data_IF_561567795006
#
_entry.id   IF_561567795006
#
_cell.length_a   1.000
_cell.length_b   1.000
_cell.length_c   1.000
_cell.angle_alpha   90.00
_cell.angle_beta   90.00
_cell.angle_gamma   90.00
#
_symmetry.space_group_name_H-M   'P 1'
#
loop_
_entity.id
_entity.type
_entity.pdbx_description
1 polymer ?
#
# COMPACT_ATOMS: atom_id res chain seq x y z
N UNK A 1 4.34 2.51 11.66
CA UNK A 1 3.95 4.04 11.82
C UNK A 1 2.84 3.55 10.54
N UNK A 2 1.48 3.35 10.80
CA UNK A 2 0.72 3.08 9.74
C UNK A 2 0.22 4.65 9.18
N UNK A 3 0.40 4.79 7.52
CA UNK A 3 0.72 6.09 6.50
C UNK A 3 -0.51 5.88 6.25
N UNK A 4 -1.64 6.58 6.74
CA UNK A 4 -2.62 6.98 6.09
C UNK A 4 -3.00 8.41 5.10
N UNK A 5 -3.54 8.13 3.98
CA UNK A 5 -3.13 9.46 3.13
C UNK A 5 -4.83 9.63 2.49
N UNK A 6 -5.12 10.74 1.96
CA UNK A 6 -6.15 10.78 1.15
C UNK A 6 -6.16 11.11 -0.21
N UNK A 7 -6.98 10.56 -1.36
CA UNK A 7 -6.45 10.65 -2.42
C UNK A 7 -7.79 9.97 -3.59
N UNK A 8 -8.01 11.00 -4.57
CA UNK A 8 -9.62 11.49 -5.25
C UNK A 8 -10.33 10.90 -4.62
N UNK A 9 -10.54 12.05 -3.18
CA UNK A 9 -11.90 10.73 -3.02
C UNK A 9 -12.02 9.90 -1.74
N UNK A 10 -11.04 8.81 -1.69
CA UNK A 10 -10.87 7.66 -1.01
C UNK A 10 -9.61 8.13 -0.33
N UNK A 11 -9.92 6.93 1.41
CA UNK A 11 -9.22 7.11 2.09
C UNK A 11 -8.44 5.75 1.82
N UNK A 12 -7.10 5.92 2.40
CA UNK A 12 -5.94 5.01 1.85
C UNK A 12 -5.20 4.86 3.33
N UNK A 13 -5.07 3.70 3.71
CA UNK A 13 -4.18 3.69 5.08
C UNK A 13 -3.47 2.25 4.71
N UNK A 14 -1.58 2.79 4.97
CA UNK A 14 -0.78 1.94 4.43
C UNK A 14 -0.43 1.34 5.98
N UNK A 15 -0.38 0.42 6.01
CA UNK A 15 1.08 -0.55 7.10
C UNK A 15 1.97 -0.91 6.50
N UNK A 16 3.09 -0.68 6.61
CA UNK A 16 4.69 -1.56 6.18
C UNK A 16 4.78 -2.38 7.40
N UNK A 17 4.85 -3.05 7.39
CA UNK A 17 5.45 -4.42 8.01
C UNK A 17 6.81 -4.69 7.29
N UNK A 18 7.85 -4.87 8.21
CA UNK A 18 9.07 -5.72 8.07
C UNK A 18 8.76 -7.40 8.55
N UNK A 19 9.00 -7.89 7.49
CA UNK A 19 8.72 -9.44 7.81
C UNK A 19 10.37 -9.84 8.21
N UNK A 20 10.77 -10.91 8.80
CA UNK A 20 11.92 -11.70 9.03
C UNK A 20 13.18 -11.71 7.43
N UNK A 21 14.42 -11.06 7.68
CA UNK A 21 15.19 -10.85 7.15
C UNK A 21 15.55 -9.78 5.96
N UNK A 22 14.90 -8.68 7.07
CA UNK A 22 14.83 -7.33 6.63
C UNK A 22 13.96 -7.62 5.37
N UNK A 23 12.73 -7.97 4.78
CA UNK A 23 11.92 -7.86 3.83
C UNK A 23 10.84 -6.96 4.16
N UNK A 24 10.72 -5.77 3.79
CA UNK A 24 9.69 -4.82 3.70
C UNK A 24 8.87 -5.59 2.71
N UNK A 25 7.25 -5.41 3.79
CA UNK A 25 5.80 -5.94 2.87
C UNK A 25 4.95 -4.60 3.04
N UNK A 26 3.97 -4.28 2.37
CA UNK A 26 2.92 -3.37 2.63
C UNK A 26 1.86 -4.05 2.25
N UNK A 27 1.12 -3.31 3.10
CA UNK A 27 -0.70 -3.79 3.23
C UNK A 27 -0.89 -2.21 2.84
N UNK A 28 -2.14 -2.39 2.25
CA UNK A 28 -2.90 -1.04 1.95
C UNK A 28 -4.39 -1.48 2.72
N UNK A 29 -5.04 -0.35 3.04
CA UNK A 29 -6.34 -0.49 2.96
C UNK A 29 -7.22 0.62 2.27
N UNK A 30 -8.43 0.39 1.36
CA UNK A 30 -8.69 1.43 0.74
C UNK A 30 -10.19 1.42 1.39
N UNK A 31 -10.40 2.58 1.87
CA UNK A 31 -11.79 3.05 2.48
C UNK A 31 -12.22 1.87 3.60
N UNK A 32 -13.03 1.12 2.70
CA UNK A 32 -13.91 0.28 3.59
C UNK A 32 -14.00 -0.84 2.43
N UNK A 33 -13.43 -0.93 1.07
CA UNK A 33 -14.03 -1.45 -0.09
C UNK A 33 -12.77 -2.82 0.22
N UNK A 34 -11.36 -2.79 0.45
CA UNK A 34 -10.87 -3.97 0.64
C UNK A 34 -9.45 -3.54 1.36
N UNK A 35 -8.53 -4.53 2.16
CA UNK A 35 -7.56 -4.49 2.46
C UNK A 35 -6.12 -5.36 1.27
N UNK A 36 -5.61 -5.05 0.94
CA UNK A 36 -4.71 -5.20 -0.22
C UNK A 36 -3.08 -5.68 0.71
N UNK A 37 -2.37 -6.43 -0.16
CA UNK A 37 -1.18 -6.66 0.36
C UNK A 37 -0.38 -7.14 -0.48
N UNK A 38 1.06 -6.59 -0.65
CA UNK A 38 1.85 -7.42 -1.32
C UNK A 38 2.20 -8.77 -1.06
N UNK A 39 1.80 -9.76 -2.24
CA UNK A 39 1.98 -11.15 -2.14
C UNK A 39 2.95 -11.86 -2.27
N UNK A 40 3.74 -10.94 -3.29
CA UNK A 40 4.80 -11.78 -4.27
C UNK A 40 6.35 -11.02 -3.61
N UNK A 41 6.59 -9.70 -3.55
CA UNK A 41 7.65 -9.05 -3.66
C UNK A 41 7.94 -8.35 -2.24
N UNK A 42 8.58 -9.16 -1.28
CA UNK A 42 9.24 -8.89 0.02
C UNK A 42 10.54 -7.74 -0.87
N UNK A 43 10.36 -6.07 -0.56
CA UNK A 43 11.29 -4.97 -0.67
C UNK A 43 12.67 -5.29 0.02
N UNK A 44 13.38 -4.28 -0.26
CA UNK A 44 14.92 -4.50 0.44
C UNK A 44 14.64 -3.48 1.39
N UNK A 45 13.61 -2.26 1.13
CA UNK A 45 13.57 -1.12 2.19
C UNK A 45 12.74 -0.87 2.18
N UNK A 46 12.06 -0.31 3.38
CA UNK A 46 11.29 0.40 3.74
C UNK A 46 9.97 1.44 2.56
N UNK A 47 11.06 2.26 1.89
CA UNK A 47 10.94 3.11 0.44
C UNK A 47 10.46 3.00 -0.18
N UNK A 48 10.89 1.59 -0.74
CA UNK A 48 10.93 0.64 -2.22
C UNK A 48 9.22 0.51 -1.72
N UNK A 49 8.45 -0.24 -0.24
CA UNK A 49 7.96 -0.78 -0.20
C UNK A 49 6.65 0.16 0.04
N UNK A 50 7.24 1.40 0.54
CA UNK A 50 5.93 2.24 0.21
C UNK A 50 5.98 3.14 -0.80
N UNK A 51 6.85 3.13 -1.77
CA UNK A 51 6.41 3.88 -3.48
C UNK A 51 5.65 2.77 -4.19
N UNK A 52 6.07 1.60 -4.36
CA UNK A 52 4.94 0.46 -4.54
C UNK A 52 3.39 0.67 -4.41
N UNK A 53 3.41 0.44 -3.21
CA UNK A 53 2.28 0.28 -2.09
C UNK A 53 1.38 1.81 -2.70
N UNK A 54 2.16 2.90 -3.29
CA UNK A 54 0.96 4.44 -3.32
C UNK A 54 1.00 4.17 -4.79
N UNK A 55 1.73 3.62 -5.41
CA UNK A 55 1.76 3.65 -6.97
C UNK A 55 0.41 2.72 -7.35
N UNK A 56 0.72 1.39 -6.62
CA UNK A 56 -0.42 0.18 -6.69
C UNK A 56 -1.59 0.99 -5.92
N UNK A 57 -1.78 1.56 -5.03
CA UNK A 57 -3.03 2.05 -4.58
C UNK A 57 -3.76 3.19 -5.50
N UNK A 58 -2.75 4.24 -6.26
CA UNK A 58 -3.08 5.32 -7.09
C UNK A 58 -4.20 4.61 -8.23
N UNK A 59 -3.22 3.63 -8.87
CA UNK A 59 -3.49 2.82 -10.26
C UNK A 59 -4.69 2.40 -9.78
N UNK A 60 -4.89 1.85 -8.62
CA UNK A 60 -6.18 0.99 -8.48
C UNK A 60 -7.67 2.07 -7.93
N UNK A 61 -7.19 3.13 -7.47
CA UNK A 61 -8.16 4.11 -7.35
C UNK A 61 -8.46 4.91 -8.78
N UNK A 62 -7.98 5.33 -9.33
CA UNK A 62 -8.12 5.74 -10.75
C UNK A 62 -8.88 4.43 -11.71
N UNK A 63 -8.29 2.90 -11.68
CA UNK A 63 -9.47 2.35 -11.97
C UNK A 63 -10.74 1.91 -11.61
N UNK A 64 -10.76 2.31 -10.24
CA UNK A 64 -12.59 2.36 -9.74
C UNK A 64 -12.95 3.62 -10.38
N UNK A 65 -12.38 4.98 -10.29
CA UNK A 65 -13.10 6.14 -10.93
C UNK A 65 -13.59 5.95 -12.54
N UNK A 66 -13.59 5.43 -13.23
CA UNK A 66 -14.02 4.88 -14.63
C UNK A 66 -14.61 3.97 -14.70
#
# INVERSE_FOLDING_TARGET
MPESFFYQGHYVNLELTQRTFGQWNWVYTLDTHGRFENQGNAFSSRELAMADALENAKARIERLGH
#
